data_IF_425765214061
#
_entry.id   IF_425765214061
#
_cell.length_a   1.000
_cell.length_b   1.000
_cell.length_c   1.000
_cell.angle_alpha   90.00
_cell.angle_beta   90.00
_cell.angle_gamma   90.00
#
_symmetry.space_group_name_H-M   'P 1'
#
loop_
_entity.id
_entity.type
_entity.pdbx_description
1 polymer ?
#
# COMPACT_ATOMS: atom_id res chain seq x y z
N UNK A 1 -12.52 22.32 -11.94
CA UNK A 1 -12.03 20.99 -11.00
C UNK A 1 -10.50 21.00 -11.45
N UNK A 2 -9.93 21.10 -12.86
CA UNK A 2 -8.62 21.38 -12.75
C UNK A 2 -7.25 22.17 -12.13
N UNK A 3 -8.28 22.95 -11.61
CA UNK A 3 -7.71 24.42 -11.09
C UNK A 3 -7.78 23.90 -9.11
N UNK A 4 -8.84 22.85 -8.90
CA UNK A 4 -8.65 22.37 -7.75
C UNK A 4 -7.59 21.53 -7.42
N UNK A 5 -7.43 20.58 -8.61
CA UNK A 5 -5.95 20.07 -8.34
C UNK A 5 -5.06 20.33 -8.60
N UNK A 6 -4.71 21.34 -9.51
CA UNK A 6 -2.94 22.49 -9.18
C UNK A 6 -3.02 23.05 -7.86
N UNK A 7 -4.11 23.58 -7.49
CA UNK A 7 -3.84 23.87 -5.86
C UNK A 7 -3.14 23.29 -4.83
N UNK A 8 -2.91 22.05 -4.75
CA UNK A 8 -2.46 21.05 -4.20
C UNK A 8 -1.25 20.66 -4.35
N UNK A 9 -1.15 21.43 -5.15
CA UNK A 9 0.42 21.28 -6.01
C UNK A 9 1.37 22.62 -5.92
N UNK A 10 2.26 22.15 -5.39
CA UNK A 10 3.36 23.56 -4.91
C UNK A 10 3.84 24.53 -6.22
N UNK A 11 3.63 25.75 -6.37
CA UNK A 11 4.52 26.56 -7.36
C UNK A 11 5.72 26.91 -6.62
N UNK A 12 6.56 26.88 -7.14
CA UNK A 12 8.11 26.73 -7.24
C UNK A 12 8.26 28.62 -6.59
N UNK A 13 8.65 28.22 -5.09
CA UNK A 13 8.96 29.44 -4.53
C UNK A 13 8.54 29.25 -2.94
N UNK A 14 9.26 29.10 -1.78
CA UNK A 14 8.56 30.02 -0.33
C UNK A 14 8.30 29.15 0.68
N UNK A 15 7.90 28.14 0.56
CA UNK A 15 7.30 27.54 1.63
C UNK A 15 8.35 27.00 2.87
N UNK A 16 8.22 27.29 3.95
CA UNK A 16 9.01 27.33 5.02
C UNK A 16 8.85 25.71 5.41
N UNK A 17 9.61 24.91 5.37
CA UNK A 17 9.91 23.64 5.86
C UNK A 17 9.94 23.61 7.20
N UNK A 18 8.75 22.68 7.53
CA UNK A 18 8.45 22.58 9.14
C UNK A 18 9.46 21.58 9.28
N UNK A 19 10.22 21.71 10.31
CA UNK A 19 11.05 20.91 10.98
C UNK A 19 10.45 19.26 11.52
N UNK A 20 10.85 18.27 11.34
CA UNK A 20 10.33 17.32 11.57
C UNK A 20 11.26 15.96 12.30
N UNK A 21 10.66 14.70 13.30
CA UNK A 21 11.56 13.83 13.25
C UNK A 21 10.58 13.02 13.47
N UNK A 22 11.22 11.36 13.29
CA UNK A 22 10.95 10.22 13.24
C UNK A 22 11.27 9.24 14.82
N UNK A 23 9.91 8.73 15.06
CA UNK A 23 9.88 8.04 16.18
C UNK A 23 10.46 6.55 15.37
N UNK A 24 11.69 6.43 15.27
CA UNK A 24 11.88 4.50 15.10
C UNK A 24 11.49 3.75 15.59
N UNK A 25 10.69 3.22 16.66
CA UNK A 25 9.69 2.67 17.28
C UNK A 25 8.66 2.29 16.14
N UNK A 26 7.92 3.50 16.04
CA UNK A 26 6.21 3.83 14.79
C UNK A 26 6.96 3.41 13.81
N UNK A 27 7.90 3.78 13.16
CA UNK A 27 8.37 3.64 11.96
C UNK A 27 8.62 2.18 11.75
N UNK A 28 9.19 1.27 12.42
CA UNK A 28 9.82 0.29 12.40
C UNK A 28 7.98 -0.62 12.58
N UNK A 29 6.97 -0.31 13.65
CA UNK A 29 5.93 -0.46 13.75
C UNK A 29 5.49 -0.83 12.16
N UNK A 30 5.26 0.07 11.64
CA UNK A 30 4.33 0.62 10.83
C UNK A 30 5.00 -0.26 9.36
N UNK A 31 6.29 -0.52 9.23
CA UNK A 31 6.97 -1.34 8.23
C UNK A 31 6.86 -3.16 8.59
N UNK A 32 6.66 -3.42 9.95
CA UNK A 32 6.24 -4.27 10.25
C UNK A 32 5.17 -4.91 10.34
N UNK A 33 4.23 -4.35 10.26
CA UNK A 33 2.70 -4.20 10.06
C UNK A 33 2.25 -4.40 8.67
N UNK A 34 2.84 -3.73 7.43
CA UNK A 34 2.80 -3.93 5.72
C UNK A 34 3.49 -5.09 5.52
N UNK A 35 4.37 -5.48 6.30
CA UNK A 35 5.47 -6.92 5.93
C UNK A 35 4.18 -7.78 6.22
N UNK A 36 4.13 -8.02 7.47
CA UNK A 36 3.18 -9.22 7.94
C UNK A 36 1.81 -9.26 7.24
N UNK A 37 1.17 -8.43 7.38
CA UNK A 37 -0.59 -8.00 6.72
C UNK A 37 -0.23 -8.63 4.96
N UNK A 38 0.68 -8.41 4.43
CA UNK A 38 0.67 -8.50 2.69
C UNK A 38 1.29 -10.05 2.83
N UNK A 39 2.06 -10.51 3.78
CA UNK A 39 2.05 -12.25 3.68
C UNK A 39 1.03 -12.47 4.12
N UNK A 40 0.17 -12.36 5.13
CA UNK A 40 -1.17 -12.83 5.44
C UNK A 40 -2.11 -12.95 4.19
N UNK A 41 -2.46 -11.53 3.25
CA UNK A 41 -2.90 -11.66 2.45
C UNK A 41 -2.31 -12.71 1.09
N UNK A 42 -1.10 -12.81 0.83
CA UNK A 42 -0.69 -13.86 0.10
C UNK A 42 -1.20 -15.11 0.80
N UNK A 43 -1.04 -15.20 1.59
CA UNK A 43 -1.39 -16.35 2.28
C UNK A 43 -3.08 -17.08 2.59
N UNK A 44 -3.75 -16.24 2.55
CA UNK A 44 -4.96 -16.01 2.17
C UNK A 44 -5.54 -16.27 0.56
N UNK A 45 -4.72 -15.57 -0.42
CA UNK A 45 -4.84 -15.84 -1.61
C UNK A 45 -4.54 -16.99 -1.97
N UNK A 46 -3.74 -18.22 -1.64
CA UNK A 46 -3.54 -19.02 -1.97
C UNK A 46 -4.43 -19.80 -1.40
N UNK A 47 -4.93 -20.31 0.11
CA UNK A 47 -6.43 -20.65 0.27
C UNK A 47 -7.14 -20.51 -0.42
N UNK A 48 -8.03 -18.88 -1.12
CA UNK A 48 -8.74 -18.93 -1.90
C UNK A 48 -8.74 -19.58 -2.94
N UNK A 49 -7.42 -20.13 -3.76
CA UNK A 49 -7.08 -20.55 -4.64
C UNK A 49 -7.34 -22.34 -4.61
N UNK A 50 -7.11 -22.66 -3.40
CA UNK A 50 -7.25 -23.96 -3.17
C UNK A 50 -8.65 -24.43 -2.39
N UNK A 51 -9.68 -23.40 -2.66
CA UNK A 51 -10.77 -23.78 -2.22
C UNK A 51 -11.90 -24.18 -3.51
N UNK A 52 -12.56 -25.38 -3.20
CA UNK A 52 -13.58 -25.63 -3.75
C UNK A 52 -14.96 -25.52 -4.05
N UNK A 53 -15.19 -24.60 -3.34
CA UNK A 53 -16.22 -24.34 -2.69
C UNK A 53 -16.67 -22.71 -3.30
N UNK A 54 -17.62 -22.37 -3.88
CA UNK A 54 -17.84 -20.70 -4.41
C UNK A 54 -17.96 -19.95 -2.73
N UNK A 55 -18.36 -19.83 -2.22
CA UNK A 55 -18.61 -19.03 -0.60
C UNK A 55 -17.89 -18.96 0.33
N UNK A 56 -16.83 -20.29 0.36
CA UNK A 56 -16.06 -20.44 0.99
C UNK A 56 -14.71 -19.48 0.36
N UNK A 57 -14.11 -19.86 -1.32
CA UNK A 57 -13.30 -18.75 -1.95
C UNK A 57 -14.14 -17.21 -1.68
N UNK A 58 -15.08 -16.99 -1.50
CA UNK A 58 -14.97 -15.56 -1.59
C UNK A 58 -15.03 -14.97 -0.27
N UNK A 59 -15.55 -15.55 1.18
CA UNK A 59 -15.07 -15.54 2.53
C UNK A 59 -13.60 -15.03 2.65
N UNK A 60 -12.91 -15.95 2.12
CA UNK A 60 -11.50 -16.04 2.35
C UNK A 60 -11.09 -14.73 0.96
N UNK A 61 -11.60 -14.67 -0.25
CA UNK A 61 -11.18 -13.43 -0.79
C UNK A 61 -11.23 -12.05 -0.08
N UNK A 62 -12.59 -12.08 0.53
CA UNK A 62 -12.82 -10.45 1.56
C UNK A 62 -11.93 -10.60 2.50
N UNK A 63 -11.61 -11.56 3.14
CA UNK A 63 -10.35 -11.44 4.36
C UNK A 63 -9.48 -11.36 3.92
N UNK A 64 -8.64 -11.56 2.55
CA UNK A 64 -7.62 -11.25 2.19
C UNK A 64 -7.55 -9.98 1.97
N UNK A 65 -8.36 -9.37 0.76
CA UNK A 65 -8.38 -8.29 0.68
C UNK A 65 -8.60 -7.02 1.83
N UNK A 66 -9.58 -7.44 2.65
CA UNK A 66 -9.45 -6.82 4.11
C UNK A 66 -7.83 -6.51 4.99
N UNK A 67 -7.34 -7.54 5.16
CA UNK A 67 -6.53 -8.23 5.77
C UNK A 67 -5.24 -6.87 4.76
N UNK A 68 -5.13 -7.36 3.17
CA UNK A 68 -4.14 -6.25 2.97
C UNK A 68 -4.37 -5.01 2.52
N UNK A 69 -5.78 -4.49 2.49
CA UNK A 69 -5.88 -3.25 2.77
C UNK A 69 -6.27 -2.46 4.28
N UNK A 70 -6.26 -3.69 5.12
CA UNK A 70 -5.91 -3.41 6.86
C UNK A 70 -4.34 -2.39 6.94
N UNK A 71 -3.71 -4.27 6.41
CA UNK A 71 -2.33 -3.24 6.73
C UNK A 71 -1.70 -2.07 5.75
N UNK A 72 -1.99 -2.09 5.07
CA UNK A 72 -1.72 -1.06 4.05
C UNK A 72 -2.07 0.40 4.66
N UNK A 73 -3.61 0.22 5.49
CA UNK A 73 -4.11 1.14 6.51
C UNK A 73 -3.14 1.50 7.91
N UNK A 74 -3.02 0.31 8.38
CA UNK A 74 -2.51 0.99 9.42
C UNK A 74 -0.94 0.85 9.70
N UNK A 75 0.00 0.71 8.63
CA UNK A 75 1.06 0.73 8.11
C UNK A 75 1.03 3.05 7.81
N UNK A 76 0.28 2.80 6.65
CA UNK A 76 0.50 4.64 6.86
C UNK A 76 -0.21 4.87 7.96
N UNK A 77 -0.89 4.74 8.83
CA UNK A 77 -1.50 5.87 10.15
C UNK A 77 -0.48 5.56 11.37
N UNK A 78 0.38 4.32 10.85
CA UNK A 78 1.39 4.52 12.44
C UNK A 78 2.81 4.95 11.54
N UNK A 79 3.18 5.00 10.25
CA UNK A 79 3.70 6.18 9.94
C UNK A 79 3.56 7.64 9.79
N UNK A 80 2.25 7.91 9.61
CA UNK A 80 1.60 9.58 10.13
C UNK A 80 1.97 9.88 11.35
N UNK A 81 2.00 8.98 12.20
CA UNK A 81 1.88 9.11 13.83
C UNK A 81 3.71 9.18 14.12
N UNK A 82 4.25 8.24 13.28
CA UNK A 82 5.57 8.55 13.64
C UNK A 82 6.21 9.76 13.17
N UNK A 83 6.03 10.30 12.32
CA UNK A 83 6.25 11.64 11.60
C UNK A 83 5.15 12.85 12.89
N UNK A 84 6.77 13.44 13.68
CA UNK A 84 6.20 14.39 14.46
C UNK A 84 6.84 16.03 14.32
N UNK A 85 5.63 16.96 13.99
CA UNK A 85 5.48 18.06 13.49
C UNK A 85 5.43 18.80 14.80
N UNK A 86 5.91 19.86 14.54
CA UNK A 86 5.93 21.16 15.33
C UNK A 86 4.48 21.72 15.56
N UNK A 87 3.61 21.31 15.05
CA UNK A 87 2.76 21.63 15.10
C UNK A 87 1.74 20.66 15.74
N UNK A 88 0.22 21.08 16.04
CA UNK A 88 -0.94 20.07 16.66
C UNK A 88 -1.58 19.41 15.28
N UNK A 89 -1.41 17.85 15.19
CA UNK A 89 -2.16 17.32 14.08
C UNK A 89 -3.03 16.47 14.79
N UNK A 90 -4.50 16.80 14.25
CA UNK A 90 -5.77 15.80 14.70
C UNK A 90 -5.96 15.20 13.19
N UNK A 91 -7.03 14.22 13.11
CA UNK A 91 -7.40 13.19 12.32
C UNK A 91 -9.06 12.93 12.42
N UNK A 92 -9.57 13.06 10.89
CA UNK A 92 -10.76 12.92 10.46
C UNK A 92 -10.77 11.80 10.98
N UNK A 93 -11.55 10.58 12.25
CA UNK A 93 -11.83 9.33 11.69
C UNK A 93 -12.37 8.56 11.09
N UNK A 94 -13.27 9.20 10.43
CA UNK A 94 -14.08 8.51 9.25
C UNK A 94 -13.41 8.37 7.85
N UNK A 95 -12.67 9.87 7.50
CA UNK A 95 -12.27 9.31 6.36
C UNK A 95 -10.98 9.03 6.11
N UNK A 96 -10.02 9.11 7.81
CA UNK A 96 -9.27 7.70 7.71
C UNK A 96 -9.62 6.13 7.62
N UNK A 97 -10.69 5.91 8.57
CA UNK A 97 -10.97 4.64 7.98
C UNK A 97 -11.53 4.62 6.05
N UNK A 98 -12.02 4.95 5.95
CA UNK A 98 -12.95 5.34 4.60
C UNK A 98 -11.37 5.10 3.75
N UNK A 99 -10.19 6.12 3.77
CA UNK A 99 -9.34 5.69 3.34
C UNK A 99 -8.58 4.11 2.79
N UNK A 100 -9.21 3.13 3.73
CA UNK A 100 -8.69 2.09 3.79
C UNK A 100 -9.43 1.29 2.03
N UNK A 101 -10.75 1.98 1.94
CA UNK A 101 -10.81 1.05 0.99
C UNK A 101 -10.44 0.70 -0.58
N UNK A 102 -10.19 1.90 -1.42
CA UNK A 102 -9.10 2.16 -2.86
C UNK A 102 -8.45 0.62 -2.31
N UNK A 103 -7.57 0.31 -1.21
CA UNK A 103 -6.42 -0.65 -1.39
C UNK A 103 -7.10 -1.48 -1.09
N UNK A 104 -8.27 -1.82 0.14
CA UNK A 104 -8.95 -3.27 -0.39
C UNK A 104 -9.80 -3.56 -1.41
N UNK A 105 -10.27 -2.69 -2.13
CA UNK A 105 -10.68 -3.27 -3.51
C UNK A 105 -9.70 -3.38 -4.11
N UNK A 106 -8.68 -2.69 -4.67
CA UNK A 106 -7.60 -3.35 -5.36
C UNK A 106 -6.96 -4.45 -5.43
N UNK A 107 -7.13 -4.97 -3.63
CA UNK A 107 -6.26 -5.68 -3.44
C UNK A 107 -7.34 -7.38 -3.44
N UNK A 108 -9.01 -6.91 -3.51
CA UNK A 108 -9.92 -7.76 -4.12
C UNK A 108 -9.58 -8.58 -5.39
N UNK A 109 -9.68 -7.37 -5.91
CA UNK A 109 -9.52 -7.12 -7.43
C UNK A 109 -8.15 -8.17 -8.06
N UNK A 110 -7.57 -7.87 -7.70
CA UNK A 110 -5.68 -8.39 -8.01
C UNK A 110 -5.78 -9.79 -7.74
N UNK A 111 -6.14 -10.26 -6.41
CA UNK A 111 -6.57 -11.82 -5.74
C UNK A 111 -6.60 -12.31 -7.10
N UNK A 112 -7.74 -11.77 -7.36
CA UNK A 112 -8.66 -12.51 -8.80
C UNK A 112 -7.61 -13.61 -10.12
N UNK A 113 -6.33 -12.43 -10.00
CA UNK A 113 -5.16 -12.55 -10.69
C UNK A 113 -3.90 -13.63 -10.13
N UNK A 114 -3.54 -13.17 -9.55
CA UNK A 114 -2.13 -13.30 -8.33
C UNK A 114 -2.78 -14.50 -8.34
N UNK A 115 -1.64 -15.93 -7.95
CA UNK A 115 -1.75 -17.39 -7.34
C UNK A 115 -1.95 -18.16 -8.38
N UNK A 116 -2.54 -17.93 -9.89
CA UNK A 116 -2.79 -18.89 -10.85
C UNK A 116 -1.58 -19.39 -11.33
N UNK A 117 -1.50 -20.55 -11.65
CA UNK A 117 -0.72 -21.39 -12.21
C UNK A 117 0.09 -20.83 -13.80
N UNK A 118 -0.89 -20.85 -14.29
CA UNK A 118 -0.42 -19.61 -15.49
C UNK A 118 -1.10 -18.84 -15.67
N UNK A 119 -0.50 -17.97 -14.32
CA UNK A 119 -0.62 -16.44 -14.63
C UNK A 119 0.15 -15.43 -15.25
N UNK A 120 -0.43 -14.88 -16.56
CA UNK A 120 0.38 -14.42 -17.85
C UNK A 120 1.64 -13.29 -17.08
N UNK A 121 2.09 -12.85 -18.02
CA UNK A 121 3.28 -11.36 -17.68
C UNK A 121 2.62 -10.31 -17.32
N UNK A 122 1.26 -9.98 -18.52
CA UNK A 122 0.66 -9.25 -18.49
C UNK A 122 -0.57 -9.15 -17.03
N UNK A 123 -1.19 -10.09 -17.13
CA UNK A 123 -1.88 -10.26 -15.53
C UNK A 123 -0.92 -9.83 -14.00
N UNK A 124 0.27 -9.96 -14.50
CA UNK A 124 0.93 -9.50 -13.41
C UNK A 124 1.40 -8.22 -13.20
N UNK A 125 1.77 -7.37 -14.10
CA UNK A 125 1.70 -5.92 -14.35
C UNK A 125 0.33 -5.52 -14.33
N UNK A 126 -0.66 -6.16 -14.93
CA UNK A 126 -2.12 -5.42 -13.89
C UNK A 126 -2.47 -5.51 -13.31
N UNK A 127 -2.40 -6.84 -12.19
CA UNK A 127 -2.48 -6.60 -11.04
C UNK A 127 -1.57 -5.62 -10.03
N UNK A 128 -0.30 -5.99 -10.26
CA UNK A 128 0.54 -4.62 -9.37
C UNK A 128 0.35 -3.74 -9.94
N UNK A 129 -0.07 -2.89 -11.00
CA UNK A 129 -0.31 -2.02 -11.58
C UNK A 129 -1.41 -1.74 -10.66
N UNK A 130 -2.61 -2.36 -10.37
CA UNK A 130 -3.91 -2.02 -9.86
C UNK A 130 -3.63 -2.20 -8.34
N UNK A 131 -2.66 -2.92 -7.54
CA UNK A 131 -2.29 -2.49 -6.17
C UNK A 131 -1.64 -1.40 -6.24
N UNK A 132 -0.34 -1.11 -6.69
CA UNK A 132 0.40 -0.15 -6.37
C UNK A 132 -0.62 1.51 -7.01
N UNK A 133 -1.80 1.28 -7.75
CA UNK A 133 -2.36 2.48 -7.62
C UNK A 133 -3.13 2.58 -6.05
N UNK A 134 -4.25 1.40 -5.85
CA UNK A 134 -4.66 1.56 -4.37
C UNK A 134 -3.79 2.17 -3.41
N UNK A 135 -2.95 1.55 -3.31
CA UNK A 135 -1.35 2.03 -2.41
C UNK A 135 -1.43 3.43 -2.50
N UNK A 136 -1.43 4.13 -3.47
CA UNK A 136 -1.70 5.67 -3.82
C UNK A 136 -2.32 6.09 -2.99
N UNK A 137 -3.96 5.63 -3.99
CA UNK A 137 -5.20 6.24 -3.25
C UNK A 137 -5.40 6.26 -2.13
N UNK A 138 -5.11 5.29 -1.40
CA UNK A 138 -5.16 5.64 -0.21
C UNK A 138 -4.68 6.38 1.01
N UNK A 139 -2.92 6.25 0.24
CA UNK A 139 -2.31 7.35 1.22
C UNK A 139 -2.48 8.75 0.82
N UNK A 140 -2.73 9.09 -0.43
CA UNK A 140 -3.70 10.27 -0.13
C UNK A 140 -4.69 10.48 0.14
N UNK A 141 -5.65 9.73 0.07
CA UNK A 141 -6.96 10.11 0.79
C UNK A 141 -6.51 9.61 2.04
N UNK A 142 -5.56 9.48 2.77
CA UNK A 142 -5.04 9.11 4.32
C UNK A 142 -4.91 10.80 4.46
N UNK A 143 -3.95 11.11 3.74
CA UNK A 143 -3.36 12.63 3.95
C UNK A 143 -4.33 13.56 3.69
N UNK A 144 -6.04 13.67 3.39
CA UNK A 144 -6.98 14.21 3.34
C UNK A 144 -7.29 14.41 4.64
N UNK A 145 -7.10 13.33 5.03
CA UNK A 145 -7.46 13.04 7.00
C UNK A 145 -7.08 14.38 7.81
N UNK A 146 -6.07 14.25 7.10
CA UNK A 146 -5.34 15.26 8.06
C UNK A 146 -6.04 16.74 8.58
N UNK A 147 -5.68 17.12 9.64
CA UNK A 147 -6.40 18.43 10.09
C UNK A 147 -5.12 19.21 10.99
N UNK A 148 -4.92 20.17 10.63
CA UNK A 148 -3.45 20.26 10.82
C UNK A 148 -3.40 22.19 10.41
N UNK A 149 -2.96 23.25 11.11
CA UNK A 149 -2.88 24.28 10.88
C UNK A 149 -2.24 25.00 10.13
N UNK A 150 -1.68 24.09 9.09
CA UNK A 150 -0.83 24.11 7.79
C UNK A 150 -1.27 23.28 6.72
N UNK A 151 -0.90 24.08 5.26
CA UNK A 151 -1.42 24.03 4.28
C UNK A 151 -0.61 22.64 3.62
N UNK A 152 -1.19 21.64 3.53
CA UNK A 152 -0.43 20.08 2.74
C UNK A 152 -0.53 20.45 1.05
N UNK A 153 0.73 20.57 0.71
CA UNK A 153 1.29 20.91 -0.66
C UNK A 153 2.27 19.87 -1.24
N UNK A 154 2.22 18.85 -2.43
CA UNK A 154 2.89 17.99 -2.73
C UNK A 154 3.44 18.52 -4.14
N UNK A 155 4.78 18.15 -4.45
CA UNK A 155 5.48 18.32 -5.41
C UNK A 155 5.27 17.42 -6.06
N UNK A 156 5.09 17.64 -7.37
CA UNK A 156 4.52 17.09 -8.61
C UNK A 156 5.90 15.97 -9.06
N UNK A 157 7.11 16.25 -8.62
CA UNK A 157 8.00 15.14 -9.28
C UNK A 157 7.83 13.90 -7.69
N UNK A 158 8.07 14.38 -6.45
CA UNK A 158 8.08 13.71 -5.77
C UNK A 158 6.57 12.88 -5.88
N UNK A 159 5.64 13.48 -5.74
CA UNK A 159 4.26 12.90 -6.39
C UNK A 159 4.20 11.48 -6.91
N UNK A 160 4.47 12.01 -8.45
CA UNK A 160 5.30 11.15 -9.00
C UNK A 160 5.89 9.59 -9.06
N UNK A 161 6.76 10.56 -8.21
CA UNK A 161 8.14 8.86 -8.31
C UNK A 161 7.27 8.62 -6.74
N UNK A 162 6.55 8.58 -5.92
CA UNK A 162 6.34 8.14 -4.97
C UNK A 162 5.13 7.06 -5.45
N UNK A 163 4.39 7.27 -6.53
CA UNK A 163 3.27 6.35 -6.93
C UNK A 163 3.57 5.68 -7.86
N UNK A 164 4.72 5.75 -8.32
CA UNK A 164 5.57 5.01 -9.74
C UNK A 164 6.18 3.88 -8.48
N UNK A 165 6.92 4.24 -8.23
CA UNK A 165 7.69 3.42 -7.15
C UNK A 165 6.51 1.98 -6.24
N UNK A 166 5.94 2.71 -5.76
CA UNK A 166 4.56 1.40 -5.38
C UNK A 166 4.10 0.95 -6.30
N UNK A 167 4.21 1.25 -7.49
CA UNK A 167 3.65 0.24 -9.21
C UNK A 167 4.78 -0.71 -9.32
N UNK A 168 5.79 0.13 -9.52
CA UNK A 168 6.98 -1.10 -10.00
C UNK A 168 7.23 -1.37 -8.54
N UNK A 169 7.53 -1.47 -7.27
CA UNK A 169 7.87 -2.39 -6.48
C UNK A 169 6.80 -3.82 -6.37
N UNK A 170 5.61 -3.05 -6.24
CA UNK A 170 4.50 -4.38 -6.69
C UNK A 170 4.57 -5.18 -7.45
N UNK A 171 4.78 -4.68 -8.79
CA UNK A 171 4.82 -5.41 -9.77
C UNK A 171 6.01 -6.32 -10.10
N UNK A 172 7.19 -5.81 -8.95
CA UNK A 172 8.51 -6.65 -9.00
C UNK A 172 8.01 -7.74 -7.96
N UNK A 173 7.37 -7.57 -6.88
CA UNK A 173 7.50 -8.48 -5.81
C UNK A 173 6.09 -9.29 -6.42
N UNK A 174 4.98 -9.02 -7.75
CA UNK A 174 4.40 -10.34 -8.00
C UNK A 174 4.99 -11.40 -8.87
N UNK A 175 6.13 -10.86 -9.58
CA UNK A 175 7.04 -11.38 -10.28
C UNK A 175 8.01 -12.14 -9.93
N UNK A 176 8.67 -11.96 -8.33
CA UNK A 176 9.77 -12.68 -7.86
C UNK A 176 8.43 -13.46 -6.72
N UNK A 177 7.13 -13.62 -6.63
CA UNK A 177 6.22 -14.52 -6.14
C UNK A 177 6.04 -15.47 -7.36
N UNK A 178 5.55 -15.02 -8.56
CA UNK A 178 5.68 -16.01 -9.56
C UNK A 178 6.58 -16.64 -10.09
N UNK A 179 8.15 -16.06 -9.76
CA UNK A 179 9.22 -17.11 -10.06
C UNK A 179 9.43 -18.37 -8.91
N UNK A 180 9.33 -17.78 -7.41
CA UNK A 180 9.65 -18.98 -6.43
C UNK A 180 8.31 -19.78 -6.98
N UNK A 181 6.99 -19.18 -7.49
CA UNK A 181 6.40 -21.06 -6.89
C UNK A 181 6.70 -21.85 -8.52
N UNK A 182 7.39 -21.10 -9.06
CA UNK A 182 7.86 -22.21 -10.50
C UNK A 182 8.95 -22.97 -9.85
N UNK A 183 9.41 -22.46 -8.86
CA UNK A 183 10.65 -23.09 -8.96
C UNK A 183 10.25 -24.40 -8.03
N UNK A 184 10.07 -25.50 -8.31
CA UNK A 184 9.90 -26.93 -7.41
C UNK A 184 10.35 -26.87 -5.90
N UNK A 185 11.35 -26.86 -6.14
CA UNK A 185 12.58 -26.80 -5.05
C UNK A 185 12.72 -26.12 -3.77
N UNK A 186 11.57 -24.64 -3.68
CA UNK A 186 11.95 -23.91 -2.93
C UNK A 186 10.28 -24.19 -1.81
N UNK A 187 10.20 -23.94 -0.80
CA UNK A 187 9.32 -23.83 -0.11
C UNK A 187 8.32 -23.50 0.17
N UNK A 188 7.17 -23.42 0.02
CA UNK A 188 5.84 -22.34 -0.35
C UNK A 188 6.17 -21.22 0.95
N UNK A 189 6.84 -21.60 2.39
CA UNK A 189 7.24 -20.55 3.39
C UNK A 189 7.65 -19.07 2.74
N UNK A 190 8.68 -19.29 1.54
CA UNK A 190 9.32 -18.56 0.91
C UNK A 190 8.43 -17.65 0.04
N UNK A 191 7.85 -17.71 -0.30
CA UNK A 191 6.80 -16.95 -1.23
C UNK A 191 6.30 -15.78 0.25
N UNK A 192 5.18 -16.22 0.83
CA UNK A 192 4.96 -15.44 1.88
C UNK A 192 6.20 -14.27 2.34
N UNK A 193 7.43 -14.82 2.70
CA UNK A 193 8.15 -14.02 3.05
C UNK A 193 8.83 -12.91 2.04
N UNK A 194 9.36 -13.36 1.27
CA UNK A 194 9.78 -12.55 -0.08
C UNK A 194 8.69 -11.64 -0.63
N UNK A 195 7.44 -11.80 -0.71
CA UNK A 195 6.13 -11.31 -0.99
C UNK A 195 5.72 -10.08 0.21
N UNK A 196 5.83 -10.69 1.32
CA UNK A 196 5.71 -10.23 2.59
C UNK A 196 6.56 -8.46 2.47
N UNK A 197 7.84 -9.04 2.35
CA UNK A 197 8.89 -8.04 2.56
C UNK A 197 8.57 -7.10 1.06
N UNK A 198 8.66 -7.96 -0.07
CA UNK A 198 8.25 -6.96 -1.23
C UNK A 198 6.78 -5.86 -1.27
N UNK A 199 5.91 -6.72 -1.12
CA UNK A 199 4.64 -5.52 -1.00
C UNK A 199 5.04 -4.95 0.33
N UNK A 200 5.80 -5.20 1.49
CA UNK A 200 5.74 -3.93 2.68
C UNK A 200 6.75 -3.29 2.43
N UNK A 201 7.55 -3.30 1.36
CA UNK A 201 8.96 -2.31 0.60
C UNK A 201 8.18 -1.34 0.03
N UNK A 202 7.16 -1.76 -0.79
CA UNK A 202 6.43 -1.24 -1.70
C UNK A 202 5.38 -0.15 -1.12
N UNK A 203 4.63 -0.73 -0.19
CA UNK A 203 3.83 0.58 0.60
C UNK A 203 4.67 1.20 1.40
N UNK A 204 5.81 0.99 2.09
CA UNK A 204 6.91 1.77 2.71
C UNK A 204 7.32 2.62 1.92
N UNK A 205 7.73 2.66 1.17
CA UNK A 205 8.77 3.00 -0.05
C UNK A 205 7.65 4.48 -0.02
N UNK A 206 6.45 4.04 -0.71
CA UNK A 206 5.02 5.06 -1.33
C UNK A 206 5.06 5.81 -0.67
N UNK A 207 4.64 5.54 0.94
CA UNK A 207 4.43 6.41 2.23
C UNK A 207 5.32 7.04 2.33
N UNK A 208 6.95 6.61 2.89
CA UNK A 208 7.38 7.65 3.35
C UNK A 208 8.27 9.01 1.99
N UNK A 209 8.26 8.44 0.69
CA UNK A 209 8.38 9.23 -0.44
C UNK A 209 7.31 10.20 -0.58
N UNK A 210 6.03 9.87 -0.02
CA UNK A 210 4.76 10.80 -0.70
C UNK A 210 4.46 11.24 0.84
N UNK A 211 5.21 11.65 1.37
CA UNK A 211 5.59 12.26 2.74
C UNK A 211 6.34 13.67 2.90
N UNK A 212 7.14 13.58 1.58
CA UNK A 212 8.17 14.48 1.05
C UNK A 212 7.99 15.47 0.14
#
# INVERSE_FOLDING_TARGET
>A
MLEYVLSHFASTNSAMTLAYDYSSGLVFLSVATAMFGSALALYLTEIMHQAKRLPTRRMVQVSGAIAFGGAVWSMHFFGMLAFELCVSVSYDPWLTLASSLPAVLAAWVAMNFMGKDNQTPNQTVQSGALIGAGIGLMHFTGMEAMQMDAVLRYDPSTFAFAVASAIVLSIISLFLINKIKQNTKRHKGDIYIFGGVGFGLAISAMHYLGML
#
